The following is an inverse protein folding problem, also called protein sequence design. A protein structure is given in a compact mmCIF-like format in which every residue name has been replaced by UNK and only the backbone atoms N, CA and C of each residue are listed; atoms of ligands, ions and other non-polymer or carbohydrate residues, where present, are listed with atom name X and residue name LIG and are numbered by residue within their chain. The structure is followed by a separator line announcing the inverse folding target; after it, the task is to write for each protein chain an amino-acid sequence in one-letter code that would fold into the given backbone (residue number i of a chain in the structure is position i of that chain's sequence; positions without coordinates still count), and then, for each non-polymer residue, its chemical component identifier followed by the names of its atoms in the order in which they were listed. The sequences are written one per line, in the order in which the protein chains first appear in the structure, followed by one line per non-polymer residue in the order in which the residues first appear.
data_IF_151040277235
#
_entry.id   IF_151040277235
#
_cell.length_a   1.000
_cell.length_b   1.000
_cell.length_c   1.000
_cell.angle_alpha   90.00
_cell.angle_beta   90.00
_cell.angle_gamma   90.00
#
_symmetry.space_group_name_H-M   'P 1'
#
loop_
_entity.id
_entity.type
_entity.pdbx_description
1 polymer ?
#
# COMPACT_ATOMS: atom_id res chain seq x y z
N UNK A 1 18.47 17.93 6.23
CA UNK A 1 18.64 15.89 6.30
C UNK A 1 17.93 15.67 4.48
N UNK A 2 18.89 14.74 3.99
CA UNK A 2 18.74 14.19 2.58
C UNK A 2 17.94 13.07 2.31
N UNK A 3 16.36 13.14 1.69
CA UNK A 3 15.37 12.27 1.71
C UNK A 3 15.49 11.38 0.44
N UNK A 4 15.41 10.36 0.16
CA UNK A 4 15.50 9.68 -1.19
C UNK A 4 14.27 8.90 -1.54
N UNK A 5 13.76 8.84 -2.92
CA UNK A 5 12.53 8.34 -3.17
C UNK A 5 13.26 7.21 -4.38
N UNK A 6 13.87 5.91 -4.15
CA UNK A 6 13.79 4.97 -5.41
C UNK A 6 12.63 4.44 -6.00
N UNK A 7 12.93 4.22 -7.16
CA UNK A 7 11.88 3.34 -7.56
C UNK A 7 11.54 2.40 -7.68
N UNK A 8 10.29 1.83 -7.16
CA UNK A 8 9.79 0.07 -7.30
C UNK A 8 10.31 -0.73 -7.90
N UNK A 9 10.95 -2.26 -7.41
CA UNK A 9 11.26 -2.86 -8.28
C UNK A 9 10.39 -4.36 -7.91
N UNK A 10 9.39 -4.39 -7.03
CA UNK A 10 8.52 -5.39 -6.82
C UNK A 10 7.77 -5.53 -7.81
N UNK A 11 7.68 -6.73 -8.25
CA UNK A 11 7.07 -6.79 -9.91
C UNK A 11 5.34 -6.47 -9.36
N UNK A 12 4.94 -5.76 -10.85
CA UNK A 12 3.40 -5.34 -10.49
C UNK A 12 3.48 -4.34 -9.39
N UNK A 13 4.11 -3.33 -8.58
CA UNK A 13 4.19 -2.10 -7.72
C UNK A 13 4.35 -1.05 -8.85
N UNK A 14 3.11 -0.16 -8.76
CA UNK A 14 3.39 0.82 -9.49
C UNK A 14 2.91 2.23 -8.71
N UNK A 15 2.99 1.69 -7.07
CA UNK A 15 2.87 3.21 -6.64
C UNK A 15 4.36 3.75 -6.26
N UNK A 16 4.78 4.36 -5.88
CA UNK A 16 5.99 5.56 -4.89
C UNK A 16 5.74 5.80 -3.53
N UNK A 17 7.06 5.65 -3.07
CA UNK A 17 7.11 6.12 -1.81
C UNK A 17 6.93 8.32 -1.11
N UNK A 18 7.25 8.53 -1.88
CA UNK A 18 6.42 9.90 -2.00
C UNK A 18 5.79 10.64 -3.57
N UNK A 19 4.85 11.34 -3.61
CA UNK A 19 4.37 11.96 -4.29
C UNK A 19 4.37 13.62 -4.48
N UNK A 20 4.62 14.32 -5.54
CA UNK A 20 5.13 16.01 -5.46
C UNK A 20 4.74 16.65 -4.47
N UNK A 21 3.22 16.77 -3.95
CA UNK A 21 2.72 17.04 -3.21
C UNK A 21 3.33 16.53 -1.58
N UNK A 22 4.08 15.55 -1.50
CA UNK A 22 4.69 15.82 -0.19
C UNK A 22 6.03 15.72 -0.15
N UNK A 23 6.66 15.43 -1.66
CA UNK A 23 7.96 16.18 -1.71
C UNK A 23 7.95 18.02 -1.47
N UNK A 24 7.22 18.39 -1.94
CA UNK A 24 6.38 19.83 -1.85
C UNK A 24 7.00 20.34 -0.40
N UNK A 25 6.26 19.64 0.44
CA UNK A 25 6.00 19.81 1.77
C UNK A 25 7.16 19.73 2.50
N UNK A 26 8.25 18.53 2.23
CA UNK A 26 9.58 18.30 2.69
C UNK A 26 10.56 19.19 2.07
N UNK A 27 10.74 19.62 1.06
CA UNK A 27 11.56 20.80 0.23
C UNK A 27 11.35 22.48 1.23
N UNK A 28 9.80 23.01 1.40
CA UNK A 28 9.66 23.89 2.03
C UNK A 28 9.96 23.95 3.61
N UNK A 29 9.91 22.64 4.35
CA UNK A 29 10.50 22.56 4.97
C UNK A 29 12.15 22.27 5.23
N UNK A 30 13.24 23.00 4.30
CA UNK A 30 14.28 22.75 4.52
C UNK A 30 14.99 21.38 4.28
N UNK A 31 14.28 20.90 3.65
CA UNK A 31 14.79 19.12 3.15
C UNK A 31 15.42 18.87 1.99
N UNK A 32 16.46 18.27 1.61
CA UNK A 32 16.82 17.75 0.29
C UNK A 32 15.80 16.67 0.05
N UNK A 33 15.59 16.56 -1.28
CA UNK A 33 14.85 15.26 -1.83
C UNK A 33 15.72 14.62 -3.43
N UNK A 34 16.10 13.51 -3.11
CA UNK A 34 16.29 12.78 -4.33
C UNK A 34 15.22 11.77 -4.53
N UNK A 35 15.16 11.68 -5.70
CA UNK A 35 13.77 10.78 -6.65
C UNK A 35 14.51 10.17 -7.96
N UNK A 36 14.85 9.04 -7.96
CA UNK A 36 14.88 7.94 -9.12
C UNK A 36 14.26 8.68 -10.12
N UNK A 37 14.74 8.49 -11.58
CA UNK A 37 14.05 8.96 -12.81
C UNK A 37 13.01 7.62 -12.74
N UNK A 38 12.12 8.39 -13.17
CA UNK A 38 10.71 7.05 -13.24
C UNK A 38 10.40 6.54 -12.40
N UNK A 39 10.59 7.15 -10.63
CA UNK A 39 10.11 6.54 -9.85
C UNK A 39 8.38 6.75 -9.67
N UNK A 40 7.83 7.53 -9.75
CA UNK A 40 6.44 7.42 -10.11
C UNK A 40 5.93 7.65 -11.11
N UNK A 41 6.93 7.29 -12.30
CA UNK A 41 6.20 6.90 -13.88
C UNK A 41 4.54 6.18 -13.65
N UNK A 42 4.78 5.06 -12.60
CA UNK A 42 3.58 4.15 -12.99
C UNK A 42 2.83 4.29 -12.31
N UNK A 43 2.54 5.85 -11.08
CA UNK A 43 1.67 6.37 -10.79
C UNK A 43 1.02 7.64 -11.30
N UNK A 44 1.68 7.84 -12.37
CA UNK A 44 1.12 8.64 -13.56
C UNK A 44 1.55 9.91 -13.32
N UNK A 45 3.04 9.68 -12.44
CA UNK A 45 3.94 11.53 -12.17
C UNK A 45 4.85 11.35 -12.76
N UNK A 46 5.65 12.67 -13.57
CA UNK A 46 6.68 12.70 -14.29
C UNK A 46 7.71 13.22 -13.33
N UNK A 47 9.30 12.66 -14.08
CA UNK A 47 10.36 13.27 -13.04
C UNK A 47 10.19 15.20 -13.65
N UNK A 48 9.26 15.64 -14.50
CA UNK A 48 9.03 17.66 -14.64
C UNK A 48 8.26 17.27 -13.47
N UNK A 49 6.96 16.74 -12.80
CA UNK A 49 6.46 16.80 -11.65
C UNK A 49 7.35 17.01 -10.36
N UNK A 50 8.45 16.08 -10.20
CA UNK A 50 9.18 16.23 -9.01
C UNK A 50 10.13 17.22 -9.36
N UNK A 51 11.01 17.52 -10.74
CA UNK A 51 11.50 19.07 -10.33
C UNK A 51 10.51 20.04 -10.11
N UNK A 52 9.59 20.16 -10.41
CA UNK A 52 8.89 21.65 -10.37
C UNK A 52 8.78 21.77 -8.69
N UNK A 53 8.76 20.99 -7.89
CA UNK A 53 8.77 21.03 -6.54
C UNK A 53 9.75 20.87 -5.81
N UNK A 54 11.38 21.19 -6.78
CA UNK A 54 12.37 21.36 -6.18
C UNK A 54 12.71 19.52 -5.80
N UNK A 55 12.73 18.19 -5.93
CA UNK A 55 13.47 17.21 -6.24
C UNK A 55 14.57 17.64 -6.96
N UNK A 56 15.68 16.88 -6.23
CA UNK A 56 16.44 16.81 -7.54
C UNK A 56 16.55 15.31 -7.94
N UNK A 57 16.38 15.38 -9.76
CA UNK A 57 16.36 13.75 -10.47
C UNK A 57 17.68 12.93 -10.47
N UNK A 58 17.67 11.59 -9.89
CA UNK A 58 19.20 11.33 -10.19
C UNK A 58 18.81 10.08 -11.15
N UNK A 59 19.74 9.55 -11.49
CA UNK A 59 19.62 8.59 -12.87
C UNK A 59 19.63 6.75 -12.14
N UNK A 60 19.71 6.33 -11.46
CA UNK A 60 19.77 5.13 -10.50
C UNK A 60 19.52 5.63 -9.27
N UNK A 61 18.84 4.07 -8.55
CA UNK A 61 19.05 3.21 -6.87
C UNK A 61 20.12 3.64 -6.53
N UNK A 62 21.51 3.44 -7.14
CA UNK A 62 22.61 3.41 -6.44
C UNK A 62 22.81 5.04 -6.09
N UNK A 63 22.66 6.12 -6.73
CA UNK A 63 22.95 7.58 -6.19
C UNK A 63 21.96 7.99 -4.56
N UNK A 64 20.78 7.47 -4.61
CA UNK A 64 19.63 6.98 -3.42
C UNK A 64 20.06 6.35 -2.43
N UNK A 65 20.41 5.31 -2.67
CA UNK A 65 21.33 4.67 -1.15
C UNK A 65 22.88 5.11 -0.82
N UNK A 66 23.47 5.59 -2.07
CA UNK A 66 24.74 6.21 -1.96
C UNK A 66 24.35 7.53 -0.77
N UNK A 67 23.54 8.53 -0.94
CA UNK A 67 23.57 9.64 -0.60
C UNK A 67 22.89 9.97 0.75
N UNK A 68 21.55 9.26 0.31
CA UNK A 68 20.02 9.54 1.84
C UNK A 68 20.86 9.00 2.97
N UNK A 69 20.01 9.95 3.76
CA UNK A 69 20.20 9.58 5.68
C UNK A 69 18.59 9.12 5.50
N UNK A 70 17.17 9.30 4.88
CA UNK A 70 16.28 8.94 4.91
C UNK A 70 15.80 8.35 3.39
N UNK A 71 15.09 7.13 3.47
CA UNK A 71 14.84 6.59 2.60
C UNK A 71 13.38 6.02 2.57
N UNK A 72 12.57 6.65 1.34
CA UNK A 72 11.31 6.32 1.63
C UNK A 72 10.67 5.30 0.69
N UNK A 73 9.91 4.43 0.51
CA UNK A 73 9.42 3.44 -0.20
C UNK A 73 8.11 2.77 0.37
N UNK A 74 7.38 2.05 -0.98
CA UNK A 74 6.19 1.42 -0.79
C UNK A 74 6.80 0.36 0.07
N UNK A 75 7.28 -0.57 -0.82
CA UNK A 75 7.58 -2.25 -0.72
C UNK A 75 8.49 -2.02 0.59
N UNK A 76 9.06 -3.61 0.56
CA UNK A 76 10.07 -3.89 1.46
C UNK A 76 11.02 -4.22 0.50
N UNK A 77 12.54 -3.85 0.73
CA UNK A 77 13.16 -3.97 -0.20
C UNK A 77 13.77 -5.29 -0.28
N UNK A 78 14.53 -5.53 -1.74
CA UNK A 78 14.43 -6.56 -2.53
C UNK A 78 16.20 -6.51 -1.89
N UNK A 79 16.42 -8.19 -2.66
CA UNK A 79 18.19 -8.83 -2.05
C UNK A 79 19.07 -7.22 -2.69
N UNK A 80 18.74 -7.43 -4.00
CA UNK A 80 19.55 -6.38 -4.80
C UNK A 80 19.89 -4.71 -3.77
N UNK A 81 18.83 -4.80 -3.00
CA UNK A 81 18.70 -3.32 -2.37
C UNK A 81 18.73 -3.47 -1.08
N UNK A 82 18.55 -4.33 -0.79
CA UNK A 82 19.25 -4.62 0.72
C UNK A 82 20.84 -4.24 0.88
N UNK A 83 21.65 -4.70 -0.35
CA UNK A 83 22.89 -4.89 -0.38
C UNK A 83 23.46 -3.55 -0.32
N UNK A 84 22.67 -2.63 -1.00
CA UNK A 84 22.96 -1.09 -0.48
C UNK A 84 22.89 -0.31 0.76
N UNK A 85 22.32 -1.22 1.27
CA UNK A 85 22.05 -0.19 3.15
C UNK A 85 23.11 -0.39 3.52
N UNK A 86 23.36 0.82 4.49
CA UNK A 86 24.25 1.10 5.29
C UNK A 86 24.32 2.08 6.39
N UNK A 87 25.12 1.74 7.39
CA UNK A 87 25.27 2.18 8.84
C UNK A 87 24.36 4.08 8.61
N UNK A 88 23.68 4.21 9.66
CA UNK A 88 23.28 5.52 9.48
C UNK A 88 21.73 6.15 8.83
N UNK A 89 21.78 5.09 7.79
CA UNK A 89 20.21 5.02 6.89
C UNK A 89 19.14 4.73 8.28
N UNK A 90 18.11 5.97 7.80
CA UNK A 90 16.82 5.28 7.95
C UNK A 90 15.62 4.82 7.06
N UNK A 91 15.41 3.72 6.85
CA UNK A 91 14.55 3.41 5.99
C UNK A 91 12.85 3.05 6.26
N UNK A 92 12.46 3.55 5.44
CA UNK A 92 10.76 3.86 5.99
C UNK A 92 10.00 3.41 5.51
N UNK A 93 9.17 2.10 5.48
CA UNK A 93 8.52 1.32 4.30
C UNK A 93 7.55 0.30 4.89
N UNK A 94 7.03 -0.13 3.84
CA UNK A 94 6.30 -1.25 4.37
C UNK A 94 7.50 -2.81 4.63
N UNK A 95 7.36 -3.32 5.77
CA UNK A 95 8.56 -3.95 5.86
C UNK A 95 8.32 -5.70 6.18
N UNK A 96 6.81 -5.87 6.77
CA UNK A 96 6.24 -7.53 6.99
C UNK A 96 7.54 -8.26 7.27
N UNK A 97 8.50 -8.03 8.36
CA UNK A 97 9.49 -9.01 8.60
C UNK A 97 9.25 -10.30 9.15
N UNK A 98 8.03 -10.09 10.38
CA UNK A 98 7.79 -11.52 10.30
C UNK A 98 7.24 -12.82 9.59
N UNK A 99 7.48 -12.27 8.05
CA UNK A 99 7.05 -13.29 7.16
C UNK A 99 8.16 -13.47 6.75
N UNK A 100 9.26 -12.85 6.55
CA UNK A 100 10.77 -13.20 6.08
C UNK A 100 12.09 -12.78 6.70
N UNK A 101 12.48 -13.45 7.17
CA UNK A 101 13.63 -14.18 8.53
C UNK A 101 15.26 -13.76 7.29
N UNK A 102 15.06 -13.85 6.22
CA UNK A 102 16.32 -13.62 5.48
C UNK A 102 16.51 -12.05 5.39
N UNK A 103 15.38 -11.09 5.16
CA UNK A 103 15.19 -9.72 4.93
C UNK A 103 15.51 -9.01 6.38
N UNK A 104 14.77 -9.69 7.29
CA UNK A 104 15.40 -9.21 8.80
C UNK A 104 16.54 -9.58 9.14
N UNK A 105 17.59 -10.41 8.73
CA UNK A 105 18.71 -11.04 8.90
C UNK A 105 19.52 -9.88 7.86
N UNK A 106 18.97 -9.26 6.86
CA UNK A 106 20.06 -8.41 6.09
C UNK A 106 19.71 -7.33 6.65
N UNK A 107 18.89 -6.47 7.19
CA UNK A 107 18.59 -5.44 7.82
C UNK A 107 19.07 -5.58 8.95
N UNK A 108 19.14 -6.37 9.72
CA UNK A 108 19.70 -6.20 11.47
C UNK A 108 21.44 -6.25 10.80
N UNK A 109 22.19 -6.94 9.99
CA UNK A 109 23.41 -7.21 9.08
C UNK A 109 23.68 -5.86 8.93
N UNK A 110 22.70 -4.81 8.35
CA UNK A 110 23.55 -3.56 7.18
C UNK A 110 23.33 -2.46 8.34
N UNK A 111 22.65 -2.46 9.84
CA UNK A 111 22.74 -1.44 11.46
C UNK A 111 21.94 -0.80 10.73
N UNK A 112 21.33 -0.36 10.06
CA UNK A 112 20.09 0.81 9.94
C UNK A 112 19.38 0.92 10.75
N UNK A 113 18.46 1.85 10.93
CA UNK A 113 17.19 2.13 11.61
C UNK A 113 16.13 1.51 10.18
N UNK A 114 15.27 0.52 10.75
CA UNK A 114 14.11 0.64 9.78
C UNK A 114 12.90 0.39 10.52
N UNK A 115 12.15 1.03 10.23
CA UNK A 115 10.92 1.89 10.63
C UNK A 115 9.74 1.03 9.39
N UNK A 116 8.87 0.14 10.02
CA UNK A 116 7.69 -0.32 9.22
C UNK A 116 6.66 0.11 9.19
N UNK A 117 5.76 0.52 8.32
CA UNK A 117 4.66 1.18 8.34
C UNK A 117 3.10 0.60 8.77
N UNK A 118 3.45 -0.91 8.58
CA UNK A 118 2.24 -1.91 9.22
C UNK A 118 2.36 -1.99 10.73
N UNK A 119 3.93 -1.39 11.13
CA UNK A 119 3.46 -1.60 12.85
C UNK A 119 3.67 -0.19 13.43
N UNK A 120 3.81 0.66 12.69
CA UNK A 120 3.33 2.49 13.19
C UNK A 120 2.04 2.23 14.08
N UNK A 121 1.65 2.34 15.56
CA UNK A 121 0.66 1.97 16.30
C UNK A 121 0.20 3.62 16.73
N UNK A 122 -0.92 4.03 16.67
CA UNK A 122 -1.67 5.27 17.38
C UNK A 122 -1.45 4.56 18.91
N UNK A 123 -1.88 5.71 19.51
CA UNK A 123 -1.96 5.87 20.83
C UNK A 123 -3.35 4.88 21.60
N UNK A 124 -4.40 4.82 20.30
CA UNK A 124 -5.73 4.32 20.68
C UNK A 124 -5.52 2.69 19.70
N UNK A 125 -4.24 2.04 19.49
CA UNK A 125 -3.62 1.03 19.20
C UNK A 125 -4.03 0.82 17.56
N UNK A 126 -4.81 2.29 16.97
CA UNK A 126 -5.14 1.79 15.24
C UNK A 126 -3.61 1.63 14.77
N UNK A 127 -3.80 1.34 13.50
CA UNK A 127 -2.70 1.16 12.32
C UNK A 127 -2.77 2.56 11.45
N UNK A 128 -2.39 3.65 11.34
CA UNK A 128 -3.06 4.76 10.53
C UNK A 128 -2.19 4.01 9.55
N UNK A 129 -1.25 3.96 9.16
CA UNK A 129 -0.42 3.95 8.22
C UNK A 129 -0.60 2.97 7.43
N UNK A 130 -1.08 1.88 7.88
CA UNK A 130 -1.82 0.42 7.41
C UNK A 130 -3.30 0.60 6.86
N UNK A 131 -3.48 1.13 7.63
CA UNK A 131 -5.91 1.72 7.17
C UNK A 131 -6.12 1.95 5.74
N UNK A 132 -5.42 2.95 5.16
CA UNK A 132 -6.12 3.23 4.05
C UNK A 132 -5.68 1.90 3.05
N UNK A 133 -4.42 1.24 2.95
CA UNK A 133 -4.23 0.09 2.37
C UNK A 133 -5.55 -1.20 2.30
N UNK A 134 -5.85 -1.26 3.91
CA UNK A 134 -6.81 -2.03 4.39
C UNK A 134 -8.22 -1.52 3.37
N UNK A 135 -8.53 -0.26 3.43
CA UNK A 135 -9.67 0.37 2.43
C UNK A 135 -9.47 -0.03 1.05
N UNK A 136 -8.08 0.60 0.36
CA UNK A 136 -8.14 0.31 -0.85
C UNK A 136 -8.43 -1.60 -1.48
N UNK A 137 -7.84 -2.60 -0.14
CA UNK A 137 -8.26 -4.27 -0.77
C UNK A 137 -8.73 -4.29 -0.23
N UNK A 138 -10.15 -3.73 0.90
CA UNK A 138 -11.27 -3.95 0.44
C UNK A 138 -11.93 -3.69 -0.12
N UNK A 139 -11.97 -2.58 -0.86
CA UNK A 139 -12.65 -1.69 -1.83
C UNK A 139 -12.74 -2.42 -2.96
N UNK A 140 -11.49 -3.11 -3.23
CA UNK A 140 -10.73 -3.64 -4.92
C UNK A 140 -11.31 -4.84 -4.89
N UNK A 141 -11.62 -5.50 -4.11
CA UNK A 141 -12.18 -7.28 -3.47
C UNK A 141 -13.51 -7.98 -4.20
N UNK A 142 -14.25 -7.01 -4.45
CA UNK A 142 -15.30 -6.81 -4.90
C UNK A 142 -15.44 -6.78 -6.60
N UNK A 143 -14.69 -5.78 -6.79
CA UNK A 143 -14.42 -5.64 -8.34
C UNK A 143 -13.57 -6.72 -9.10
N UNK A 144 -12.50 -6.96 -8.40
CA UNK A 144 -11.60 -8.57 -9.25
C UNK A 144 -12.40 -9.59 -8.38
N UNK A 145 -13.75 -9.60 -7.67
CA UNK A 145 -14.62 -10.52 -7.26
C UNK A 145 -15.55 -11.06 -8.54
N UNK A 146 -15.57 -9.40 -9.07
CA UNK A 146 -17.10 -9.30 -10.21
C UNK A 146 -16.33 -9.97 -11.61
N UNK A 147 -15.18 -9.59 -11.82
CA UNK A 147 -13.90 -9.81 -13.36
C UNK A 147 -13.91 -11.52 -12.82
N UNK A 148 -14.16 -12.13 -11.53
CA UNK A 148 -13.57 -13.66 -11.23
C UNK A 148 -14.85 -14.57 -11.97
N UNK A 149 -15.71 -13.55 -11.72
CA UNK A 149 -17.35 -14.30 -11.72
C UNK A 149 -18.05 -14.57 -12.88
N UNK A 150 -16.49 -13.47 -13.74
CA UNK A 150 -17.60 -13.65 -15.62
C UNK A 150 -17.14 -15.18 -16.16
N UNK A 151 -18.23 -15.63 -16.47
CA UNK A 151 -18.09 -16.38 -18.15
C UNK A 151 -16.76 -16.21 -18.49
N UNK A 152 -16.52 -15.60 -19.38
CA UNK A 152 -15.12 -15.39 -20.42
C UNK A 152 -13.94 -15.56 -19.29
N UNK A 153 -14.12 -14.98 -17.98
CA UNK A 153 -12.83 -15.18 -17.26
C UNK A 153 -12.92 -16.31 -16.16
N UNK A 154 -13.57 -17.59 -16.90
CA UNK A 154 -13.97 -19.07 -16.46
C UNK A 154 -14.84 -19.10 -15.19
N UNK A 155 -15.76 -17.80 -14.54
CA UNK A 155 -16.29 -18.00 -13.73
C UNK A 155 -17.67 -18.74 -14.04
N UNK A 156 -18.77 -18.63 -13.22
CA UNK A 156 -20.33 -18.80 -12.86
C UNK A 156 -20.94 -18.34 -13.58
N UNK A 157 -20.83 -17.05 -13.97
CA UNK A 157 -21.56 -15.94 -15.10
C UNK A 157 -22.58 -15.56 -14.10
N UNK A 158 -21.83 -15.03 -12.85
CA UNK A 158 -23.26 -14.53 -12.26
C UNK A 158 -22.35 -12.93 -11.76
N UNK A 159 -23.94 -12.30 -12.10
CA UNK A 159 -24.13 -10.47 -11.81
C UNK A 159 -24.49 -10.43 -10.63
N UNK A 160 -23.08 -9.74 -9.96
CA UNK A 160 -23.56 -9.11 -8.20
C UNK A 160 -24.47 -8.51 -8.20
N UNK A 161 -25.03 -7.60 -8.88
CA UNK A 161 -26.78 -7.17 -8.07
C UNK A 161 -27.72 -7.88 -9.05
N UNK A 162 -27.51 -8.92 -9.64
CA UNK A 162 -28.79 -9.49 -10.42
C UNK A 162 -29.17 -8.61 -11.55
N UNK A 163 -30.50 -8.53 -11.87
CA UNK A 163 -31.65 -7.08 -12.43
C UNK A 163 -33.02 -8.18 -11.87
N UNK A 164 -34.11 -7.21 -11.68
CA UNK A 164 -35.48 -7.56 -11.79
C UNK A 164 -35.65 -8.95 -12.20
N UNK A 165 -36.47 -9.94 -10.98
CA UNK A 165 -36.77 -10.98 -11.56
C UNK A 165 -35.55 -12.13 -11.47
N UNK A 166 -34.92 -11.50 -11.34
CA UNK A 166 -33.33 -12.58 -11.40
C UNK A 166 -32.34 -12.52 -9.89
N UNK A 167 -31.97 -13.15 -8.79
CA UNK A 167 -31.43 -13.04 -7.64
C UNK A 167 -29.93 -12.39 -8.29
N UNK A 168 -29.33 -11.80 -7.08
CA UNK A 168 -27.87 -11.10 -7.44
C UNK A 168 -27.09 -12.20 -6.77
N UNK A 169 -26.10 -12.05 -6.70
CA UNK A 169 -24.71 -12.53 -6.42
C UNK A 169 -25.02 -12.94 -4.53
N UNK A 170 -24.37 -13.85 -3.75
CA UNK A 170 -24.49 -14.04 -2.71
C UNK A 170 -23.09 -13.84 -2.07
N UNK A 171 -22.15 -13.16 -1.45
CA UNK A 171 -21.32 -12.35 -0.84
C UNK A 171 -20.88 -13.13 0.59
N UNK A 172 -19.93 -13.68 0.80
CA UNK A 172 -19.27 -13.99 2.13
C UNK A 172 -18.13 -13.39 2.43
N UNK A 173 -18.30 -12.69 3.51
CA UNK A 173 -17.29 -11.63 4.03
C UNK A 173 -16.47 -12.78 5.19
N UNK A 174 -15.09 -12.73 5.45
CA UNK A 174 -14.94 -13.59 6.97
C UNK A 174 -14.01 -12.27 7.65
N UNK A 175 -14.41 -11.52 8.31
CA UNK A 175 -14.18 -10.74 9.47
C UNK A 175 -14.62 -9.61 8.95
N UNK A 176 -14.92 -8.68 9.90
CA UNK A 176 -15.81 -7.72 9.72
C UNK A 176 -14.69 -6.33 9.88
N UNK A 177 -13.47 -6.20 10.06
CA UNK A 177 -12.01 -5.21 10.11
C UNK A 177 -12.22 -4.08 9.36
N UNK A 178 -11.51 -3.43 9.11
CA UNK A 178 -11.43 -2.37 7.93
C UNK A 178 -11.35 -2.74 6.64
N UNK A 179 -10.32 -4.15 5.89
CA UNK A 179 -11.11 -4.23 4.74
C UNK A 179 -12.08 -4.88 4.35
N UNK A 180 -12.44 -5.98 5.86
CA UNK A 180 -13.82 -6.53 4.95
C UNK A 180 -15.22 -5.48 5.39
N UNK A 181 -15.38 -4.45 6.30
CA UNK A 181 -16.20 -3.74 6.18
C UNK A 181 -16.34 -2.78 4.83
N UNK A 182 -15.08 -2.56 4.74
CA UNK A 182 -15.01 -1.93 2.63
C UNK A 182 -15.53 -2.72 1.69
N UNK A 183 -15.28 -4.48 2.09
CA UNK A 183 -15.55 -4.98 0.67
C UNK A 183 -16.83 -4.96 1.02
N UNK A 184 -18.05 -5.38 2.45
CA UNK A 184 -18.92 -5.06 2.30
C UNK A 184 -20.21 -4.38 2.07
N UNK A 185 -18.78 -2.93 2.42
CA UNK A 185 -19.91 -1.73 1.12
C UNK A 185 -19.44 -1.49 -0.40
N UNK A 186 -18.95 -1.82 -1.10
CA UNK A 186 -18.57 -2.05 -2.19
C UNK A 186 -19.56 -3.59 -2.86
N UNK A 187 -19.36 -4.60 -2.58
CA UNK A 187 -20.56 -5.62 -2.71
C UNK A 187 -22.17 -4.99 -2.55
N UNK A 188 -22.81 -4.42 -1.45
CA UNK A 188 -23.69 -3.89 -0.96
C UNK A 188 -23.84 -2.92 -2.00
N UNK A 189 -23.30 -2.21 -2.31
CA UNK A 189 -23.57 -1.01 -3.14
C UNK A 189 -23.17 -1.33 -4.80
N UNK A 190 -22.64 -2.56 -5.12
CA UNK A 190 -23.23 -3.46 -6.40
C UNK A 190 -24.19 -4.50 -6.38
N UNK A 191 -25.07 -3.97 -5.75
CA UNK A 191 -26.71 -5.02 -5.35
C UNK A 191 -26.43 -6.42 -4.69
N UNK A 192 -25.43 -7.29 -4.36
CA UNK A 192 -24.83 -8.34 -4.03
C UNK A 192 -25.98 -8.31 -2.49
N UNK A 193 -26.18 -9.60 -2.13
CA UNK A 193 -26.37 -10.63 -0.88
C UNK A 193 -25.69 -10.33 0.29
N UNK A 194 -24.95 -9.70 1.03
CA UNK A 194 -24.19 -9.82 1.74
C UNK A 194 -24.28 -10.22 2.77
N UNK A 195 -22.89 -11.01 3.35
CA UNK A 195 -22.89 -11.70 4.93
C UNK A 195 -21.27 -11.42 5.35
N UNK A 196 -21.40 -10.99 6.76
CA UNK A 196 -20.28 -10.20 7.16
C UNK A 196 -20.58 -11.45 8.41
N UNK A 197 -18.93 -12.18 8.41
CA UNK A 197 -18.59 -13.68 9.57
C UNK A 197 -17.72 -12.57 10.47
N UNK A 198 -17.75 -12.42 11.72
CA UNK A 198 -16.71 -12.08 12.17
C UNK A 198 -16.85 -12.79 14.01
N UNK A 199 -16.02 -13.44 14.89
CA UNK A 199 -16.06 -13.80 16.31
C UNK A 199 -16.23 -12.31 17.41
N UNK A 200 -15.95 -11.10 16.49
CA UNK A 200 -15.80 -10.03 17.66
C UNK A 200 -17.52 -9.42 17.82
N UNK A 201 -18.44 -9.64 18.88
CA UNK A 201 -19.45 -8.97 18.66
C UNK A 201 -19.97 -7.35 18.54
N UNK A 202 -18.62 -6.67 18.76
CA UNK A 202 -18.67 -5.08 18.53
C UNK A 202 -18.44 -5.02 17.20
N UNK A 203 -17.68 -5.42 16.51
CA UNK A 203 -17.62 -5.69 14.94
C UNK A 203 -18.56 -5.89 13.87
N UNK A 204 -19.37 -6.77 14.63
CA UNK A 204 -20.84 -6.98 14.20
C UNK A 204 -21.84 -5.98 14.47
N UNK A 205 -21.69 -5.92 15.77
CA UNK A 205 -22.86 -4.17 15.42
C UNK A 205 -22.19 -3.14 15.01
N UNK A 206 -21.14 -2.57 14.62
CA UNK A 206 -20.26 -1.62 13.63
C UNK A 206 -20.64 -1.79 12.55
N UNK A 207 -20.40 -2.80 12.11
CA UNK A 207 -20.60 -3.55 10.42
C UNK A 207 -22.69 -3.52 10.47
N UNK A 208 -22.99 -3.90 10.95
CA UNK A 208 -24.48 -3.41 11.16
C UNK A 208 -25.15 -2.16 10.62
N UNK A 209 -25.05 -1.04 11.74
CA UNK A 209 -24.94 0.05 10.88
C UNK A 209 -24.33 1.07 10.15
N UNK A 210 -23.19 0.24 10.03
CA UNK A 210 -22.47 1.23 8.49
C UNK A 210 -23.05 0.74 7.42
N UNK A 211 -23.99 -0.29 7.18
CA UNK A 211 -24.28 -0.73 5.72
C UNK A 211 -25.67 -0.57 5.69
#
# INVERSE_FOLDING_TARGET
MLVGVPKEIKDSEYRVGLVPSAVRELTTSGHHLLVETNAGLGAGLTDADYRSVGAEIVPDADQIYARSELIVKVKEPLAPERKKLKTGQVLFTYLHLAADPQQTADLMGSGIIAIAYETVTSAQGSLPLLTPMSEVAGRMAPHVGARCLEKGNGGRGVLLGGVPGVPPADVAILGGGVAGSHAALISAGMGATVTVIDRNPDVLRRVATQL
#
